data_IF_318706739633
#
_entry.id   IF_318706739633
#
_cell.length_a   1.000
_cell.length_b   1.000
_cell.length_c   1.000
_cell.angle_alpha   90.00
_cell.angle_beta   90.00
_cell.angle_gamma   90.00
#
_symmetry.space_group_name_H-M   'P 1'
#
loop_
_entity.id
_entity.type
_entity.pdbx_description
1 polymer ?
#
# COMPACT_ATOMS: atom_id res chain seq x y z
N UNK A 1 3.48 6.09 2.19
CA UNK A 1 3.20 5.55 3.61
C UNK A 1 2.20 5.66 4.48
N UNK A 2 1.27 5.03 4.72
CA UNK A 2 0.44 5.30 5.97
C UNK A 2 0.45 5.00 7.44
N UNK A 3 0.76 5.87 8.17
CA UNK A 3 1.53 5.43 9.71
C UNK A 3 1.12 4.13 10.14
N UNK A 4 -0.16 3.40 10.03
CA UNK A 4 0.16 2.26 10.51
C UNK A 4 1.41 1.19 9.88
N UNK A 5 1.37 1.01 8.89
CA UNK A 5 2.67 0.48 8.20
C UNK A 5 4.13 0.81 8.26
N UNK A 6 4.35 1.58 9.23
CA UNK A 6 5.76 2.49 9.21
C UNK A 6 6.09 2.41 11.17
N UNK A 7 5.54 1.32 11.78
CA UNK A 7 5.53 1.21 13.01
C UNK A 7 7.27 0.44 12.78
N UNK A 8 8.01 0.49 14.27
CA UNK A 8 9.35 0.20 14.51
C UNK A 8 9.46 -1.25 14.42
N UNK A 9 8.40 -1.88 15.04
CA UNK A 9 7.77 -3.68 14.99
C UNK A 9 8.43 -4.13 13.42
N UNK A 10 6.85 -3.64 12.89
CA UNK A 10 7.37 -3.62 11.22
C UNK A 10 8.10 -3.55 10.57
N UNK A 11 8.96 -2.67 11.05
CA UNK A 11 10.25 -2.12 10.33
C UNK A 11 11.58 -3.47 10.66
N UNK A 12 11.86 -3.45 11.85
CA UNK A 12 12.18 -4.52 12.79
C UNK A 12 12.17 -6.13 11.84
N UNK A 13 10.99 -6.41 12.52
CA UNK A 13 10.49 -7.75 11.69
C UNK A 13 10.72 -7.93 10.02
N UNK A 14 10.60 -6.70 9.01
CA UNK A 14 10.98 -6.87 7.75
C UNK A 14 12.47 -7.16 7.72
N UNK A 15 13.34 -5.73 8.32
CA UNK A 15 14.49 -6.52 8.13
C UNK A 15 15.39 -7.56 8.76
N UNK A 16 14.74 -8.19 8.98
CA UNK A 16 14.91 -9.41 10.02
C UNK A 16 14.60 -10.63 8.67
N UNK A 17 13.30 -11.10 8.36
CA UNK A 17 13.08 -11.66 7.56
C UNK A 17 13.38 -11.46 5.98
N UNK A 18 13.65 -10.14 5.41
CA UNK A 18 14.19 -9.91 4.21
C UNK A 18 16.25 -9.52 4.31
N UNK A 19 16.41 -9.63 5.56
CA UNK A 19 17.82 -9.39 5.38
C UNK A 19 18.58 -8.04 4.93
N UNK A 20 17.19 -6.83 5.57
CA UNK A 20 17.73 -5.72 5.20
C UNK A 20 17.61 -5.43 3.40
N UNK A 21 16.41 -6.35 2.99
CA UNK A 21 16.43 -5.83 1.54
C UNK A 21 15.11 -5.81 0.73
N UNK A 22 14.29 -5.02 1.63
CA UNK A 22 12.72 -4.52 1.83
C UNK A 22 12.86 -2.82 1.73
N UNK A 23 11.42 -2.60 1.25
CA UNK A 23 11.35 -1.00 0.58
C UNK A 23 10.34 -0.25 1.35
N UNK A 24 10.30 0.81 1.97
CA UNK A 24 9.50 1.40 2.83
C UNK A 24 9.77 2.45 3.31
N UNK A 25 8.93 3.50 4.19
CA UNK A 25 9.57 4.33 4.85
C UNK A 25 10.44 4.86 5.50
N UNK A 26 11.03 3.34 6.59
CA UNK A 26 12.00 3.30 7.42
C UNK A 26 12.88 2.54 7.11
N UNK A 27 12.96 1.87 5.78
CA UNK A 27 13.63 0.77 5.20
C UNK A 27 14.81 1.28 4.37
N UNK A 28 15.55 0.02 4.48
CA UNK A 28 16.95 0.26 3.96
C UNK A 28 16.88 0.74 2.30
N UNK A 29 15.88 0.39 1.64
CA UNK A 29 15.29 1.51 0.53
C UNK A 29 14.44 2.13 0.58
N UNK A 30 14.16 3.16 0.53
CA UNK A 30 12.85 4.31 1.13
C UNK A 30 12.43 4.44 -0.59
N UNK A 31 11.21 3.88 0.13
CA UNK A 31 9.99 4.72 -0.73
C UNK A 31 9.36 6.01 -1.19
N UNK A 32 8.91 6.30 -2.74
CA UNK A 32 8.54 7.84 -2.56
C UNK A 32 7.53 8.08 -2.19
N UNK A 33 7.06 9.08 -1.62
CA UNK A 33 5.70 9.81 -1.06
C UNK A 33 4.82 9.46 -2.57
N UNK A 34 3.62 9.23 -1.72
CA UNK A 34 2.42 9.28 -3.55
C UNK A 34 2.75 8.50 -4.48
N UNK A 35 3.66 6.57 -4.04
CA UNK A 35 3.82 5.95 -5.37
C UNK A 35 2.76 4.96 -5.48
N UNK A 36 1.54 5.44 -5.01
CA UNK A 36 -0.35 4.57 -5.16
C UNK A 36 -0.34 4.10 -6.79
N UNK A 37 -0.10 4.75 -7.48
CA UNK A 37 0.04 4.39 -9.05
C UNK A 37 0.69 3.35 -9.46
N UNK A 38 2.08 3.29 -8.19
CA UNK A 38 3.41 2.18 -8.76
C UNK A 38 2.92 0.41 -7.81
N UNK A 39 1.96 0.56 -7.06
CA UNK A 39 1.21 -0.67 -6.51
C UNK A 39 0.15 -1.31 -7.45
N UNK A 40 0.28 -2.00 -7.56
CA UNK A 40 -0.52 -3.42 -8.37
C UNK A 40 -1.69 -3.29 -8.12
N UNK A 41 -1.90 -3.62 -6.61
CA UNK A 41 -2.98 -3.24 -5.71
C UNK A 41 -3.67 -2.34 -5.80
N UNK A 42 -3.34 -0.87 -5.62
CA UNK A 42 -3.99 0.42 -6.17
C UNK A 42 -4.36 0.37 -7.54
N UNK A 43 -3.75 0.00 -8.42
CA UNK A 43 -4.11 0.21 -10.03
C UNK A 43 -4.79 -0.84 -10.25
N UNK A 44 -4.88 -2.19 -10.23
CA UNK A 44 -5.79 -3.43 -10.31
C UNK A 44 -6.71 -3.89 -9.90
N UNK A 45 -7.05 -3.74 -8.38
CA UNK A 45 -7.67 -3.99 -6.99
C UNK A 45 -8.62 -2.87 -7.19
N UNK A 46 -8.30 -1.90 -7.01
CA UNK A 46 -8.93 -0.77 -6.46
C UNK A 46 -9.44 -0.43 -7.88
N UNK A 47 -8.72 -0.34 -8.91
CA UNK A 47 -9.32 0.23 -10.09
C UNK A 47 -10.45 -0.33 -10.55
N UNK A 48 -10.51 -1.95 -10.19
CA UNK A 48 -11.68 -2.94 -10.43
C UNK A 48 -12.68 -2.56 -9.54
N UNK A 49 -12.76 -2.45 -8.22
CA UNK A 49 -13.58 -2.57 -7.44
C UNK A 49 -14.61 -1.00 -7.31
N UNK A 50 -13.59 0.13 -8.03
CA UNK A 50 -13.98 1.24 -8.82
C UNK A 50 -15.41 1.69 -9.71
N UNK A 51 -14.39 0.79 -10.80
CA UNK A 51 -15.27 0.20 -11.72
C UNK A 51 -16.89 -0.22 -11.31
N UNK A 52 -17.04 -1.23 -10.60
CA UNK A 52 -17.90 -1.92 -10.28
C UNK A 52 -18.79 -1.28 -9.13
N UNK A 53 -18.41 -0.35 -8.54
CA UNK A 53 -18.72 0.83 -7.35
C UNK A 53 -19.72 1.84 -8.28
N UNK A 54 -18.92 2.12 -9.58
CA UNK A 54 -19.68 2.88 -10.20
C UNK A 54 -21.45 2.53 -11.38
N UNK A 55 -20.87 0.85 -11.72
CA UNK A 55 -21.93 0.39 -12.43
C UNK A 55 -22.76 0.29 -11.52
N UNK A 56 -22.73 0.06 -9.97
CA UNK A 56 -23.41 0.18 -8.69
C UNK A 56 -24.43 1.11 -8.53
N UNK A 57 -25.90 1.61 -9.05
CA UNK A 57 -26.57 2.30 -8.65
C UNK A 57 -26.54 2.48 -7.21
N UNK A 58 -25.71 3.56 -6.25
CA UNK A 58 -26.03 3.57 -4.95
C UNK A 58 -27.44 3.71 -4.49
N UNK A 59 -27.72 2.89 -3.90
CA UNK A 59 -29.31 3.36 -3.46
C UNK A 59 -29.23 4.10 -2.21
N UNK A 60 -29.17 5.60 -2.45
CA UNK A 60 -29.49 6.44 -1.22
C UNK A 60 -30.45 6.37 -0.65
N UNK A 61 -30.49 6.35 0.38
CA UNK A 61 -31.82 6.61 1.30
C UNK A 61 -32.54 7.82 1.58
#
# INVERSE_FOLDING_TARGET
GHPPHSSVHVTEYLSDLFTDRWIGRGGPKKWPPRSSDFAPEDVLVWGYVKKKANECKVNTR
#
